data_IF_153221503788
#
_entry.id   IF_153221503788
#
_cell.length_a   1.000
_cell.length_b   1.000
_cell.length_c   1.000
_cell.angle_alpha   90.00
_cell.angle_beta   90.00
_cell.angle_gamma   90.00
#
_symmetry.space_group_name_H-M   'P 1'
#
loop_
_entity.id
_entity.type
_entity.pdbx_description
1 polymer ?
#
# COMPACT_ATOMS: atom_id res chain seq x y z
N UNK A 1 0.49 -6.33 -19.66
CA UNK A 1 0.55 -6.00 -18.54
C UNK A 1 0.16 -6.65 -17.02
N UNK A 2 1.02 -6.99 -16.25
CA UNK A 2 0.77 -8.25 -14.85
C UNK A 2 -0.92 -7.96 -14.43
N UNK A 3 -0.73 -6.42 -14.16
CA UNK A 3 -1.87 -6.16 -13.09
C UNK A 3 -3.36 -5.95 -13.63
N UNK A 4 -3.31 -5.92 -14.90
CA UNK A 4 -4.35 -6.12 -15.59
C UNK A 4 -5.00 -7.75 -15.63
N UNK A 5 -4.00 -8.70 -14.99
CA UNK A 5 -4.56 -9.80 -14.97
C UNK A 5 -4.99 -10.37 -13.53
N UNK A 6 -5.00 -9.65 -12.55
CA UNK A 6 -4.92 -9.88 -11.15
C UNK A 6 -6.55 -10.02 -11.14
N UNK A 7 -7.21 -11.07 -10.93
CA UNK A 7 -8.70 -10.28 -10.55
C UNK A 7 -9.53 -9.16 -9.67
N UNK A 8 -8.24 -9.37 -8.43
CA UNK A 8 -8.77 -8.42 -7.21
C UNK A 8 -8.52 -6.89 -7.78
N UNK A 9 -7.61 -6.39 -8.42
CA UNK A 9 -7.62 -5.29 -8.92
C UNK A 9 -7.82 -4.81 -10.65
N UNK A 10 -8.01 -5.89 -11.55
CA UNK A 10 -8.10 -5.66 -12.64
C UNK A 10 -9.40 -4.67 -12.84
N UNK A 11 -10.55 -4.50 -12.16
CA UNK A 11 -11.41 -3.67 -12.05
C UNK A 11 -11.67 -2.35 -11.81
N UNK A 12 -10.67 -1.84 -11.65
CA UNK A 12 -10.34 -0.90 -10.73
C UNK A 12 -9.18 -0.14 -11.69
N UNK A 13 -8.41 -0.76 -12.59
CA UNK A 13 -7.85 -0.35 -13.47
C UNK A 13 -8.47 0.59 -14.84
N UNK A 14 -8.96 2.23 -14.76
CA UNK A 14 -9.52 2.50 -16.10
C UNK A 14 -8.66 2.27 -17.37
N UNK A 15 -9.36 2.58 -18.23
CA UNK A 15 -8.72 2.64 -20.12
C UNK A 15 -7.88 3.81 -20.06
N UNK A 16 -8.15 5.12 -19.09
CA UNK A 16 -7.29 5.93 -19.02
C UNK A 16 -6.00 5.81 -18.35
N UNK A 17 -5.81 5.26 -17.46
CA UNK A 17 -5.01 5.01 -16.52
C UNK A 17 -3.60 3.99 -17.31
N UNK A 18 -4.26 3.36 -18.22
CA UNK A 18 -3.20 1.98 -19.12
C UNK A 18 -1.99 2.94 -19.48
N UNK A 19 -1.79 4.37 -20.15
CA UNK A 19 -0.63 4.62 -20.28
C UNK A 19 0.18 5.18 -19.47
N UNK A 20 0.09 5.37 -18.87
CA UNK A 20 0.96 5.52 -17.33
C UNK A 20 1.45 4.49 -16.79
N UNK A 21 0.51 3.32 -16.88
CA UNK A 21 0.68 2.04 -16.07
C UNK A 21 1.59 0.79 -16.98
N UNK A 22 1.47 1.38 -18.40
CA UNK A 22 2.51 1.15 -19.15
C UNK A 22 4.08 1.17 -19.01
N UNK A 23 4.19 2.49 -18.69
CA UNK A 23 5.78 3.17 -17.59
C UNK A 23 6.28 2.25 -16.09
N UNK A 24 5.01 1.95 -16.12
CA UNK A 24 5.41 0.97 -14.71
C UNK A 24 6.65 -0.22 -14.59
N UNK A 25 7.58 -0.19 -13.76
CA UNK A 25 9.06 -0.67 -13.76
C UNK A 25 8.96 -1.83 -13.07
N UNK A 26 8.65 -1.42 -11.79
CA UNK A 26 8.80 -2.35 -10.96
C UNK A 26 7.70 -1.63 -9.85
N UNK A 27 7.38 -3.04 -9.35
CA UNK A 27 6.27 -3.15 -7.85
C UNK A 27 7.19 -3.57 -6.56
N UNK A 28 7.46 -3.10 -5.31
CA UNK A 28 7.82 -3.16 -4.71
C UNK A 28 7.43 -3.43 -3.47
N UNK A 29 7.34 -4.55 -2.04
CA UNK A 29 6.72 -4.51 -0.62
C UNK A 29 8.01 -3.93 0.20
N UNK A 30 8.01 -3.14 0.53
CA UNK A 30 9.33 -2.93 1.99
C UNK A 30 8.27 -2.99 3.32
N UNK A 31 9.22 -3.61 4.39
CA UNK A 31 8.29 -3.72 5.47
C UNK A 31 9.10 -2.40 6.55
N UNK A 32 7.94 -1.87 6.63
CA UNK A 32 7.53 -0.83 7.73
C UNK A 32 8.59 -0.89 9.02
N UNK A 33 9.76 -0.10 9.55
CA UNK A 33 10.16 -0.05 10.97
C UNK A 33 9.04 -0.19 12.01
N UNK A 34 9.12 -0.70 13.02
CA UNK A 34 8.71 -0.11 14.36
C UNK A 34 8.35 0.54 15.29
N UNK A 35 9.30 2.02 14.42
CA UNK A 35 9.49 3.12 14.85
C UNK A 35 8.93 3.63 13.97
N UNK A 36 8.36 3.81 13.09
CA UNK A 36 7.48 4.79 12.42
C UNK A 36 6.12 5.43 12.74
N UNK A 37 5.89 6.52 12.89
CA UNK A 37 4.65 6.65 13.34
C UNK A 37 3.42 7.15 12.12
N UNK A 38 2.85 6.57 11.97
CA UNK A 38 1.72 7.11 11.35
C UNK A 38 0.72 8.78 11.28
N UNK A 39 1.19 9.44 10.59
CA UNK A 39 0.23 11.36 10.69
C UNK A 39 -1.08 11.01 11.32
N UNK A 40 -1.28 11.96 12.29
CA UNK A 40 -2.21 11.53 12.84
C UNK A 40 -2.62 10.33 14.12
N UNK A 41 -1.43 9.52 14.61
CA UNK A 41 -1.48 8.43 15.24
C UNK A 41 -0.20 9.07 16.39
N UNK A 42 -0.66 8.85 17.55
CA UNK A 42 0.23 8.41 19.12
C UNK A 42 1.52 7.14 19.31
N UNK A 43 0.50 6.06 18.51
CA UNK A 43 1.43 5.40 18.64
C UNK A 43 2.42 4.86 17.66
N UNK A 44 3.37 4.20 17.52
CA UNK A 44 4.44 3.42 16.59
C UNK A 44 3.34 2.30 16.09
N UNK A 45 3.63 2.28 15.02
CA UNK A 45 3.00 0.80 14.23
C UNK A 45 3.60 0.04 12.81
N UNK A 46 3.59 -1.08 13.04
CA UNK A 46 4.34 -2.00 12.11
C UNK A 46 3.78 -2.08 10.65
N UNK A 47 3.90 -2.59 9.68
CA UNK A 47 3.41 -2.37 8.32
C UNK A 47 4.65 -3.02 7.22
N UNK A 48 3.86 -2.44 6.28
CA UNK A 48 4.46 -2.55 4.59
C UNK A 48 4.17 -1.18 3.63
N UNK A 49 4.19 -0.74 2.89
CA UNK A 49 4.57 0.18 2.44
C UNK A 49 4.95 -0.93 0.65
N UNK A 50 4.50 -0.33 -0.21
CA UNK A 50 3.92 -0.53 -1.90
C UNK A 50 4.85 0.66 -2.54
N UNK A 51 5.99 0.18 -3.30
CA UNK A 51 6.82 1.44 -4.12
C UNK A 51 6.63 0.85 -5.70
N UNK A 52 5.70 1.73 -6.30
CA UNK A 52 5.37 1.50 -7.94
C UNK A 52 6.52 2.60 -8.41
N UNK A 53 7.81 2.18 -9.00
CA UNK A 53 8.68 2.65 -9.52
C UNK A 53 8.16 2.56 -11.79
N UNK A 54 8.25 4.05 -11.10
CA UNK A 54 8.20 4.23 -12.93
C UNK A 54 9.22 5.04 -13.94
N UNK A 55 9.17 4.64 -15.20
CA UNK A 55 9.71 5.58 -16.36
C UNK A 55 9.19 6.91 -16.34
N UNK A 56 9.87 7.82 -16.70
CA UNK A 56 10.04 8.93 -17.08
C UNK A 56 8.68 9.24 -18.24
N UNK A 57 7.35 9.93 -17.85
CA UNK A 57 6.43 9.85 -17.92
C UNK A 57 5.33 11.39 -18.64
N UNK A 58 4.50 11.62 -19.13
CA UNK A 58 3.95 12.88 -19.58
C UNK A 58 2.60 13.12 -18.58
N UNK A 59 2.23 11.81 -17.73
CA UNK A 59 0.93 11.80 -16.66
C UNK A 59 1.46 12.61 -15.10
N UNK A 60 2.61 12.03 -15.14
CA UNK A 60 3.04 12.76 -13.55
C UNK A 60 4.93 13.01 -13.73
N UNK A 61 5.21 13.49 -12.69
CA UNK A 61 7.07 13.93 -12.22
C UNK A 61 7.44 12.92 -11.48
N UNK A 62 6.72 12.24 -10.14
CA UNK A 62 6.78 11.34 -9.57
C UNK A 62 7.75 10.13 -10.47
N UNK A 63 8.83 9.96 -9.86
CA UNK A 63 9.58 7.94 -10.58
C UNK A 63 8.69 7.16 -9.27
N UNK A 64 8.62 7.45 -8.50
CA UNK A 64 7.87 6.11 -7.47
C UNK A 64 7.00 6.93 -6.63
N UNK A 65 5.49 6.26 -6.62
CA UNK A 65 4.46 6.40 -6.13
C UNK A 65 4.26 5.37 -4.68
N UNK A 66 4.50 5.97 -3.14
CA UNK A 66 4.45 5.14 -2.64
C UNK A 66 3.04 4.95 -1.58
N UNK A 67 2.35 3.90 -1.26
CA UNK A 67 1.57 3.59 -0.86
C UNK A 67 1.64 3.03 0.65
N UNK A 68 1.98 3.29 2.14
CA UNK A 68 1.53 2.90 3.16
C UNK A 68 0.42 2.06 3.67
N UNK A 69 0.75 1.18 4.08
CA UNK A 69 -0.17 0.16 5.29
C UNK A 69 0.08 0.07 6.52
N UNK A 70 -0.75 0.23 7.56
CA UNK A 70 0.28 0.31 9.05
C UNK A 70 -0.98 -0.55 9.38
N UNK A 71 -0.59 -1.98 10.61
CA UNK A 71 -1.01 -2.80 10.75
C UNK A 71 -1.12 -3.19 12.02
N UNK A 72 -1.91 -3.29 13.11
CA UNK A 72 -2.27 -4.12 14.33
C UNK A 72 -2.70 -5.32 14.44
N UNK A 73 -1.36 -5.66 15.91
CA UNK A 73 -1.35 -7.36 15.78
C UNK A 73 -2.23 -7.22 17.41
N UNK A 74 -2.66 -6.62 18.05
CA UNK A 74 -2.80 -6.38 19.39
C UNK A 74 -3.99 -7.31 19.56
N UNK A 75 -4.65 -8.08 20.18
CA UNK A 75 -6.04 -8.42 21.17
C UNK A 75 -6.49 -7.74 21.54
N UNK A 76 -8.00 -7.80 21.42
CA UNK A 76 -8.88 -6.91 21.76
C UNK A 76 -8.95 -7.42 23.12
N UNK A 77 -8.81 -6.68 24.21
CA UNK A 77 -8.77 -7.04 25.40
C UNK A 77 -10.27 -7.49 25.83
N UNK A 78 -11.40 -6.43 25.58
CA UNK A 78 -13.04 -6.80 25.66
C UNK A 78 -13.51 -8.11 24.97
N UNK A 79 -12.64 -8.13 24.09
CA UNK A 79 -12.83 -9.69 22.89
C UNK A 79 -11.86 -10.75 22.36
N UNK A 80 -11.03 -11.29 23.39
CA UNK A 80 -10.00 -10.96 22.45
C UNK A 80 -9.89 -12.84 21.87
N UNK A 81 -11.10 -13.18 21.91
CA UNK A 81 -11.38 -14.17 20.83
C UNK A 81 -11.56 -14.02 19.23
N UNK A 82 -11.40 -12.45 18.77
CA UNK A 82 -12.56 -12.39 18.08
C UNK A 82 -10.90 -11.42 17.19
N UNK A 83 -10.13 -12.17 17.11
CA UNK A 83 -8.88 -11.86 16.51
C UNK A 83 -9.13 -13.14 14.85
N UNK A 84 -8.60 -12.04 14.21
CA UNK A 84 -8.68 -12.75 12.62
C UNK A 84 -7.82 -12.48 12.20
N UNK A 85 -6.65 -12.52 12.39
CA UNK A 85 -4.90 -11.57 12.07
C UNK A 85 -5.17 -10.10 12.28
N UNK A 86 -4.22 -9.96 11.36
CA UNK A 86 -3.33 -8.49 11.33
C UNK A 86 -4.75 -7.44 10.96
N UNK A 87 -4.96 -6.28 11.40
CA UNK A 87 -6.01 -5.44 10.97
C UNK A 87 -5.13 -4.44 10.47
N UNK A 88 -5.50 -3.52 9.21
CA UNK A 88 -4.90 -2.17 8.98
C UNK A 88 -5.73 -1.38 9.68
N UNK A 89 -5.22 -0.72 10.11
CA UNK A 89 -5.49 0.41 11.43
C UNK A 89 -5.29 2.29 10.53
N UNK A 90 -4.11 2.15 9.85
CA UNK A 90 -3.94 3.36 8.92
C UNK A 90 -2.97 2.92 7.69
N UNK A 91 -3.68 4.27 6.50
CA UNK A 91 -2.99 4.16 5.73
C UNK A 91 -2.75 5.91 4.83
N UNK A 92 -1.57 5.69 4.43
CA UNK A 92 -0.84 7.02 3.93
C UNK A 92 -0.61 6.58 2.36
N UNK A 93 -0.84 8.06 1.77
CA UNK A 93 -0.49 8.04 0.74
C UNK A 93 -1.81 8.17 -1.16
#
# INVERSE_FOLDING_TARGET
>A
MVLKHAPLIRNTIRPTDIPALKCLKNIRSIPIESNERPVGKTAFTEGFQLEFEFEPNEYFTNRVLTKRYFINFDLKEDNPLSYDGPEVVATEG
#
